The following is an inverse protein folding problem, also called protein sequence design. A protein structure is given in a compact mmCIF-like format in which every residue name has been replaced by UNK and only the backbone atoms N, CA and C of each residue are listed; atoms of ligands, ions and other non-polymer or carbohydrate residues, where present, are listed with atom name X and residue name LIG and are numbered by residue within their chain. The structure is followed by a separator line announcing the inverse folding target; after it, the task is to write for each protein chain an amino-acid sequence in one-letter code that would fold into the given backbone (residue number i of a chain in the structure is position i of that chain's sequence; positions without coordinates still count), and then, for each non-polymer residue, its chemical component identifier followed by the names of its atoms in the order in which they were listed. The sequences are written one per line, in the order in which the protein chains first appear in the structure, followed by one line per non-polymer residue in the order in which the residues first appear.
data_IF_630455552776
#
_entry.id   IF_630455552776
#
_cell.length_a   1.000
_cell.length_b   1.000
_cell.length_c   1.000
_cell.angle_alpha   90.00
_cell.angle_beta   90.00
_cell.angle_gamma   90.00
#
_symmetry.space_group_name_H-M   'P 1'
#
loop_
_entity.id
_entity.type
_entity.pdbx_description
1 polymer ?
#
# COMPACT_ATOMS: atom_id res chain seq x y z
N UNK A 1 -6.77 9.05 15.71
CA UNK A 1 -6.28 8.99 14.31
C UNK A 1 -6.77 9.46 13.51
N UNK A 2 -8.40 9.77 12.80
CA UNK A 2 -8.58 10.25 12.36
C UNK A 2 -8.85 12.19 13.04
N UNK A 3 -9.01 11.95 13.83
CA UNK A 3 -9.29 13.67 14.27
C UNK A 3 -7.93 14.41 14.72
N UNK A 4 -6.91 13.45 14.32
CA UNK A 4 -5.38 14.08 14.70
C UNK A 4 -5.06 14.65 12.84
N UNK A 5 -6.02 14.00 12.06
CA UNK A 5 -5.44 14.33 10.59
C UNK A 5 -6.63 14.93 9.76
N UNK A 6 -7.83 15.54 10.72
CA UNK A 6 -9.22 15.73 9.90
C UNK A 6 -8.92 17.40 9.09
N UNK A 7 -8.13 17.99 9.56
CA UNK A 7 -7.40 19.32 9.34
C UNK A 7 -6.33 19.31 8.13
N UNK A 8 -5.89 17.84 8.03
CA UNK A 8 -4.46 17.77 7.00
C UNK A 8 -5.09 17.30 5.34
N UNK A 9 -4.97 18.40 4.23
CA UNK A 9 -5.75 18.50 3.28
C UNK A 9 -5.39 17.01 2.19
N UNK A 10 -3.95 17.08 2.72
CA UNK A 10 -3.60 16.12 1.75
C UNK A 10 -2.88 14.94 2.83
N UNK A 11 -3.24 13.91 2.81
CA UNK A 11 -2.83 12.92 3.98
C UNK A 11 -2.97 11.22 3.35
N UNK A 12 -2.29 10.35 3.39
CA UNK A 12 -2.51 9.32 2.97
C UNK A 12 -1.83 8.43 4.61
N UNK A 13 -2.82 7.25 4.72
CA UNK A 13 -2.69 6.78 6.24
C UNK A 13 -2.54 5.54 6.06
N UNK A 14 -2.04 4.49 6.72
CA UNK A 14 -2.23 3.05 6.71
C UNK A 14 -1.27 2.30 7.55
N UNK A 15 -0.82 0.73 7.39
CA UNK A 15 0.48 0.01 7.47
C UNK A 15 1.06 0.42 6.44
N UNK A 16 2.06 1.19 6.60
CA UNK A 16 3.46 1.53 5.51
C UNK A 16 4.06 0.83 5.51
N UNK A 17 4.54 -0.05 4.61
CA UNK A 17 5.99 -1.14 4.30
C UNK A 17 6.19 -1.02 2.98
N UNK A 18 7.53 -1.44 2.88
CA UNK A 18 8.40 -1.26 1.67
C UNK A 18 8.86 -2.88 1.89
N UNK A 19 8.63 -4.15 0.59
CA UNK A 19 8.67 -5.39 0.69
C UNK A 19 8.86 -5.75 -0.68
N UNK A 20 9.42 -7.01 -1.10
CA UNK A 20 9.72 -7.99 -2.27
C UNK A 20 8.58 -7.56 -3.29
N UNK A 21 9.49 -7.08 -4.02
CA UNK A 21 9.14 -7.06 -5.40
C UNK A 21 9.04 -8.97 -6.43
N UNK A 22 7.65 -8.90 -6.53
CA UNK A 22 7.58 -10.70 -7.17
C UNK A 22 7.51 -10.30 -8.84
N UNK A 23 9.17 -10.57 -8.95
CA UNK A 23 9.52 -10.27 -10.66
C UNK A 23 9.33 -11.77 -11.15
N UNK A 24 9.59 -13.09 -10.38
CA UNK A 24 9.24 -14.27 -10.86
C UNK A 24 8.12 -14.61 -11.77
N UNK A 25 8.04 -14.84 -12.65
CA UNK A 25 7.11 -14.95 -13.68
C UNK A 25 5.93 -16.55 -13.49
N UNK A 26 6.44 -17.29 -12.48
CA UNK A 26 5.95 -18.63 -11.79
C UNK A 26 5.27 -18.66 -10.68
N UNK A 27 5.57 -17.19 -10.06
CA UNK A 27 4.69 -16.62 -9.09
C UNK A 27 3.38 -16.12 -9.00
N UNK A 28 2.67 -16.92 -8.11
CA UNK A 28 1.28 -16.42 -7.90
C UNK A 28 1.14 -14.87 -7.53
N UNK A 29 2.09 -14.28 -7.27
CA UNK A 29 1.66 -12.70 -7.11
C UNK A 29 2.93 -12.01 -8.24
N UNK A 30 2.77 -12.44 -9.06
CA UNK A 30 3.77 -12.10 -10.01
C UNK A 30 3.21 -10.68 -10.44
N UNK A 31 4.71 -9.77 -10.77
CA UNK A 31 3.90 -8.11 -11.21
C UNK A 31 4.50 -8.34 -12.80
N UNK A 32 3.67 -8.09 -13.72
CA UNK A 32 4.30 -7.96 -14.94
C UNK A 32 5.18 -6.26 -15.26
N UNK A 33 5.17 -5.69 -14.47
CA UNK A 33 5.57 -4.85 -14.61
C UNK A 33 6.88 -4.29 -13.55
N UNK A 34 7.25 -5.36 -12.72
CA UNK A 34 8.48 -5.65 -12.27
C UNK A 34 9.55 -4.61 -12.26
N UNK A 35 10.08 -4.64 -13.31
CA UNK A 35 11.24 -3.73 -14.22
C UNK A 35 10.83 -2.46 -13.96
N UNK A 36 9.67 -1.45 -13.48
CA UNK A 36 9.74 -0.43 -13.16
C UNK A 36 9.63 0.40 -11.68
N UNK A 37 10.17 -0.83 -10.74
CA UNK A 37 10.12 -0.89 -9.03
C UNK A 37 11.51 -0.28 -9.19
N UNK A 38 12.82 0.09 -9.82
CA UNK A 38 13.74 0.88 -9.67
C UNK A 38 14.95 -0.28 -9.90
N UNK A 39 15.34 -1.22 -8.88
CA UNK A 39 15.98 -2.10 -8.29
C UNK A 39 15.66 -3.25 -9.03
N UNK A 40 14.22 -3.69 -9.01
CA UNK A 40 13.22 -4.57 -8.97
C UNK A 40 12.88 -5.49 -7.73
N UNK A 41 14.27 -5.21 -6.75
CA UNK A 41 13.99 -5.79 -5.51
C UNK A 41 13.14 -5.38 -4.57
N UNK A 42 12.49 -4.04 -4.34
CA UNK A 42 11.53 -3.91 -3.38
C UNK A 42 10.47 -2.31 -3.78
N UNK A 43 9.19 -2.65 -3.63
CA UNK A 43 8.61 -1.92 -3.77
C UNK A 43 8.58 -0.70 -2.85
N UNK A 44 8.17 0.39 -3.70
CA UNK A 44 8.09 1.32 -2.82
C UNK A 44 7.25 1.90 -1.87
N UNK A 45 7.18 2.47 -0.76
CA UNK A 45 6.53 2.33 0.60
C UNK A 45 5.89 2.88 0.53
N UNK A 46 4.64 1.83 0.66
CA UNK A 46 2.46 2.14 0.18
C UNK A 46 1.92 1.67 1.51
N UNK A 47 0.60 1.77 1.95
CA UNK A 47 -0.01 1.42 2.89
C UNK A 47 -0.51 0.01 2.27
N UNK A 48 -0.18 -1.28 3.16
CA UNK A 48 -0.04 -2.57 3.19
C UNK A 48 -1.37 -2.87 3.92
N UNK A 49 -2.12 -3.87 3.51
CA UNK A 49 -3.87 -5.08 4.03
C UNK A 49 -4.71 -4.25 3.72
N UNK A 50 -5.04 -4.32 4.63
CA UNK A 50 -7.37 -4.49 4.10
C UNK A 50 -7.29 -3.24 3.67
N UNK A 51 -7.06 -2.21 4.83
CA UNK A 51 -7.43 -0.27 5.05
C UNK A 51 -6.47 0.47 4.60
N UNK A 52 -6.46 1.52 3.96
CA UNK A 52 -6.09 2.73 4.39
C UNK A 52 -6.77 4.18 4.47
N UNK A 53 -6.73 5.20 4.47
CA UNK A 53 -7.69 6.47 4.34
C UNK A 53 -6.98 7.44 3.48
N UNK A 54 -7.14 7.95 2.91
CA UNK A 54 -6.81 9.12 1.97
C UNK A 54 -7.58 10.75 2.54
N UNK A 55 -7.46 11.64 2.52
CA UNK A 55 -8.32 13.08 2.27
C UNK A 55 -9.21 12.70 1.32
N UNK A 56 -9.91 13.60 1.15
CA UNK A 56 -10.97 13.90 0.13
C UNK A 56 -10.60 14.58 -0.89
N UNK A 57 -9.43 15.43 -0.70
CA UNK A 57 -8.96 16.22 -1.63
C UNK A 57 -8.29 15.14 -2.89
N UNK A 58 -7.27 14.15 -1.92
CA UNK A 58 -6.93 13.28 -2.33
C UNK A 58 -7.68 12.64 -3.53
N UNK A 59 -8.78 12.29 -2.50
CA UNK A 59 -9.73 10.87 -2.81
C UNK A 59 -10.50 11.24 -4.48
N UNK A 60 -10.68 12.70 -4.19
CA UNK A 60 -11.39 13.51 -5.52
C UNK A 60 -10.75 13.90 -6.52
N UNK A 61 -9.35 14.03 -6.15
CA UNK A 61 -7.83 14.27 -7.20
C UNK A 61 -7.99 12.49 -8.46
N UNK A 62 -7.96 11.61 -7.69
CA UNK A 62 -7.85 10.32 -7.91
C UNK A 62 -8.66 9.88 -8.68
N UNK A 63 -10.22 10.30 -8.26
CA UNK A 63 -11.63 10.05 -8.78
C UNK A 63 -11.32 10.90 -10.59
N UNK A 64 -11.21 12.04 -10.30
CA UNK A 64 -11.06 12.90 -11.62
C UNK A 64 -9.94 12.45 -12.61
N UNK A 65 -9.02 11.76 -12.18
CA UNK A 65 -7.85 11.59 -12.86
C UNK A 65 -7.53 9.94 -13.63
N UNK A 66 -8.65 9.38 -12.85
CA UNK A 66 -8.66 7.79 -12.63
C UNK A 66 -8.20 7.21 -14.06
N UNK A 67 -8.21 7.75 -15.52
CA UNK A 67 -8.05 7.19 -16.91
C UNK A 67 -6.40 7.33 -16.95
N UNK A 68 -5.71 8.15 -16.32
CA UNK A 68 -3.91 8.38 -16.79
C UNK A 68 -3.59 7.47 -15.37
N UNK A 69 -4.02 6.85 -14.20
CA UNK A 69 -3.09 6.45 -13.20
C UNK A 69 -2.98 5.24 -13.57
N UNK A 70 -1.69 4.62 -13.43
CA UNK A 70 -0.78 3.28 -14.07
C UNK A 70 -1.57 2.88 -12.38
N UNK A 71 -2.16 1.54 -13.18
CA UNK A 71 -2.86 0.18 -12.17
C UNK A 71 -1.59 -0.61 -12.34
N UNK A 72 -1.02 -1.55 -11.42
CA UNK A 72 -0.02 -2.96 -11.06
C UNK A 72 -1.16 -3.73 -10.84
N UNK A 73 -0.44 -5.65 -10.73
CA UNK A 73 -0.81 -6.41 -10.42
C UNK A 73 -1.62 -6.69 -8.91
N UNK A 74 -0.87 -5.67 -7.88
CA UNK A 74 -1.62 -5.29 -6.85
C UNK A 74 -2.05 -4.19 -6.34
N UNK A 75 -3.14 -4.17 -6.06
CA UNK A 75 -4.33 -2.85 -5.54
C UNK A 75 -3.75 -1.86 -4.64
N UNK A 76 -2.84 -2.43 -3.31
CA UNK A 76 -1.87 -1.64 -2.90
C UNK A 76 -0.87 -0.68 -3.39
N UNK A 77 0.02 -1.49 -4.33
CA UNK A 77 0.75 -1.18 -4.58
C UNK A 77 0.59 -0.10 -6.00
N UNK A 78 -0.65 0.12 -6.32
CA UNK A 78 -1.55 0.93 -7.38
C UNK A 78 -1.53 2.07 -6.55
N UNK A 79 -2.17 2.30 -5.35
CA UNK A 79 -2.55 3.18 -4.96
C UNK A 79 -1.38 4.17 -4.35
N UNK A 80 -0.59 2.80 -3.63
CA UNK A 80 0.80 3.77 -2.94
C UNK A 80 1.53 4.31 -4.62
N UNK A 81 1.61 4.03 -5.63
CA UNK A 81 2.58 4.02 -7.10
C UNK A 81 2.03 5.76 -6.87
N UNK A 82 0.34 6.02 -6.87
CA UNK A 82 -0.23 7.45 -7.02
C UNK A 82 0.26 8.56 -6.04
N UNK A 83 0.10 7.81 -4.53
CA UNK A 83 0.72 8.25 -3.46
C UNK A 83 2.19 9.47 -3.70
N UNK A 84 2.44 8.26 -4.11
CA UNK A 84 4.21 8.81 -4.47
C UNK A 84 4.44 9.92 -5.43
N UNK A 85 3.57 9.95 -6.70
CA UNK A 85 3.60 11.14 -7.57
C UNK A 85 2.91 12.34 -7.03
N UNK A 86 1.69 12.08 -6.23
CA UNK A 86 1.40 13.39 -5.25
C UNK A 86 2.23 13.65 -4.44
N UNK A 87 2.07 15.09 -3.94
CA UNK A 87 2.38 15.54 -2.56
C UNK A 87 1.85 15.22 -1.22
N UNK A 88 1.60 14.19 -1.22
CA UNK A 88 0.92 14.10 0.44
C UNK A 88 1.56 12.98 0.99
N UNK A 89 1.02 13.39 2.55
CA UNK A 89 2.32 12.92 3.56
C UNK A 89 1.35 11.44 3.72
N UNK A 90 2.53 10.79 3.76
CA UNK A 90 2.11 9.31 4.31
C UNK A 90 2.22 9.21 5.93
N UNK A 91 1.01 8.82 6.78
CA UNK A 91 1.40 8.62 7.67
C UNK A 91 1.48 6.97 8.12
N UNK A 92 2.47 6.29 8.84
CA UNK A 92 2.23 5.02 9.19
C UNK A 92 1.56 4.55 10.64
N UNK A 93 0.61 3.94 10.29
CA UNK A 93 -0.14 3.28 11.28
C UNK A 93 -0.31 2.28 12.06
N UNK A 94 0.08 2.21 12.90
CA UNK A 94 0.22 0.55 13.49
C UNK A 94 -0.72 -0.52 13.95
N UNK A 95 -2.02 0.54 13.67
CA UNK A 95 -3.56 -0.15 14.35
C UNK A 95 -4.11 -0.49 13.27
N UNK A 96 -3.48 -0.18 12.15
CA UNK A 96 -3.97 0.03 10.99
C UNK A 96 -3.37 -1.63 9.97
N UNK A 97 -2.04 -1.99 10.75
CA UNK A 97 -1.27 -3.32 10.01
C UNK A 97 -2.19 -4.26 10.97
N UNK A 98 -2.32 -5.97 9.95
CA UNK A 98 -2.76 -6.69 10.71
C UNK A 98 -1.99 -7.04 11.81
N UNK A 99 -2.57 -7.47 13.01
CA UNK A 99 -2.10 -8.44 13.68
C UNK A 99 -1.60 -9.74 13.00
N UNK A 100 -0.29 -9.81 13.43
CA UNK A 100 -0.32 -11.47 13.10
C UNK A 100 -1.34 -12.12 13.69
N UNK A 101 -1.85 -13.37 13.19
CA UNK A 101 -2.77 -14.09 13.83
C UNK A 101 -1.95 -14.52 14.52
N UNK A 102 -2.55 -14.83 16.13
CA UNK A 102 -1.43 -15.92 16.86
C UNK A 102 -1.34 -17.25 16.41
N UNK A 103 -0.44 -17.40 15.66
CA UNK A 103 -0.45 -18.86 14.89
C UNK A 103 -1.28 -19.89 15.88
N UNK A 104 -2.22 -19.94 15.15
CA UNK A 104 -3.56 -21.05 15.55
C UNK A 104 -3.05 -22.50 15.53
N UNK A 105 -2.06 -23.10 15.87
CA UNK A 105 -1.76 -24.59 16.07
C UNK A 105 -0.40 -24.71 16.87
N UNK A 106 -0.51 -24.59 18.56
CA UNK A 106 0.30 -25.82 19.17
C UNK A 106 -0.32 -26.89 18.73
N UNK A 107 0.34 -27.73 17.71
CA UNK A 107 -0.06 -29.49 18.03
C UNK A 107 1.09 -29.49 18.85
N UNK A 108 0.82 -30.26 19.80
CA UNK A 108 2.07 -31.38 20.56
C UNK A 108 2.50 -32.21 19.63
N UNK A 109 3.82 -32.27 19.82
CA UNK A 109 4.86 -32.80 19.26
C UNK A 109 4.82 -34.19 19.74
N UNK A 110 4.15 -35.22 19.66
CA UNK A 110 4.55 -36.77 20.15
C UNK A 110 5.64 -37.06 19.54
#
# INVERSE_FOLDING_TARGET
MLETHWDKPRVYIGCMKSGEVFSEATHKWYEPDWWKFGDGKSYFRHASGEMFVVSRAVAQFISINRSVLRTYAHDDVSVGSWMIGLAVKHVNEAKLCCSSWPSGHLLPRN
#
